data_IF_303658920951
#
_entry.id   IF_303658920951
#
_cell.length_a   1.000
_cell.length_b   1.000
_cell.length_c   1.000
_cell.angle_alpha   90.00
_cell.angle_beta   90.00
_cell.angle_gamma   90.00
#
_symmetry.space_group_name_H-M   'P 1'
#
loop_
_entity.id
_entity.type
_entity.pdbx_description
1 polymer ?
#
# COMPACT_ATOMS: atom_id res chain seq x y z
N UNK A 1 21.29 72.45 28.96
CA UNK A 1 21.99 72.02 27.96
C UNK A 1 22.56 70.92 27.57
N UNK A 2 21.36 69.74 27.03
CA UNK A 2 22.54 68.28 26.28
C UNK A 2 21.47 67.86 25.60
N UNK A 3 22.00 68.23 24.24
CA UNK A 3 21.06 68.01 22.90
C UNK A 3 21.86 65.93 22.74
N UNK A 4 20.63 65.05 22.61
CA UNK A 4 20.74 63.71 22.17
C UNK A 4 20.53 63.76 20.44
N UNK A 5 22.47 63.66 20.26
CA UNK A 5 22.48 63.17 18.65
C UNK A 5 22.99 61.50 18.95
N UNK A 6 21.89 61.17 18.30
CA UNK A 6 21.96 59.51 18.35
C UNK A 6 20.93 58.75 17.67
N UNK A 7 20.16 58.89 16.84
CA UNK A 7 19.25 58.10 15.82
C UNK A 7 19.27 57.53 14.50
N UNK A 8 19.64 58.86 13.94
CA UNK A 8 19.89 58.74 12.61
C UNK A 8 20.73 57.57 11.57
N UNK A 9 21.89 57.27 12.11
CA UNK A 9 22.59 56.34 11.90
C UNK A 9 22.49 54.63 12.03
N UNK A 10 21.76 54.71 12.64
CA UNK A 10 21.08 52.86 12.76
C UNK A 10 19.88 52.63 11.76
N UNK A 11 19.43 53.50 10.99
CA UNK A 11 18.34 53.36 10.13
C UNK A 11 19.28 52.94 8.76
N UNK A 12 20.06 53.69 8.48
CA UNK A 12 20.41 53.55 6.99
C UNK A 12 21.46 52.16 7.04
N UNK A 13 22.08 51.58 8.17
CA UNK A 13 22.40 50.19 8.10
C UNK A 13 21.54 49.02 7.67
N UNK A 14 20.34 49.69 7.71
CA UNK A 14 19.11 48.26 7.98
C UNK A 14 18.74 48.59 6.72
N UNK A 15 18.56 49.82 6.28
CA UNK A 15 18.06 49.55 4.66
C UNK A 15 18.92 49.43 3.45
N UNK A 16 20.24 49.31 3.68
CA UNK A 16 21.76 48.80 3.02
C UNK A 16 21.44 47.34 3.19
N UNK A 17 21.36 46.71 4.50
CA UNK A 17 21.50 45.08 4.58
C UNK A 17 20.19 44.84 3.67
N UNK A 18 18.69 45.23 3.52
CA UNK A 18 18.01 45.25 3.48
C UNK A 18 18.07 45.28 1.94
N UNK A 19 18.72 45.90 1.03
CA UNK A 19 18.52 46.30 -0.77
C UNK A 19 20.18 45.33 -0.66
N UNK A 20 20.66 44.69 -0.11
CA UNK A 20 22.11 43.71 -0.40
C UNK A 20 21.09 42.21 -0.42
N UNK A 21 20.50 41.81 0.49
CA UNK A 21 19.55 40.65 0.75
C UNK A 21 18.55 40.77 -0.41
N UNK A 22 18.09 41.78 -1.19
CA UNK A 22 16.98 41.82 -2.22
C UNK A 22 18.18 41.89 -3.36
N UNK A 23 18.80 42.39 -3.65
CA UNK A 23 19.91 42.07 -4.34
C UNK A 23 20.61 40.45 -4.64
N UNK A 24 20.68 39.89 -3.25
CA UNK A 24 21.16 38.78 -3.62
C UNK A 24 20.11 37.52 -4.07
N UNK A 25 18.55 38.06 -4.01
CA UNK A 25 18.11 37.32 -3.78
C UNK A 25 17.60 37.41 -5.41
N UNK A 26 17.82 38.20 -5.95
CA UNK A 26 17.54 38.59 -7.57
C UNK A 26 18.56 37.94 -8.47
N UNK A 27 19.91 37.87 -7.97
CA UNK A 27 20.97 37.22 -8.55
C UNK A 27 21.11 35.61 -8.14
N UNK A 28 19.88 35.28 -7.21
CA UNK A 28 19.71 33.72 -7.52
C UNK A 28 18.64 33.09 -8.26
N UNK A 29 17.47 34.29 -8.29
CA UNK A 29 16.55 34.16 -9.33
C UNK A 29 16.93 34.49 -10.55
N UNK A 30 17.83 34.93 -11.09
CA UNK A 30 18.36 34.88 -12.28
C UNK A 30 18.98 33.95 -12.89
N UNK A 31 20.11 33.56 -11.72
CA UNK A 31 20.53 32.21 -11.58
C UNK A 31 19.94 30.78 -11.83
N UNK A 32 18.89 30.86 -10.97
CA UNK A 32 17.87 29.72 -11.37
C UNK A 32 16.87 29.89 -12.79
N UNK A 33 16.55 31.14 -12.68
CA UNK A 33 16.17 31.46 -14.43
C UNK A 33 16.47 30.90 -15.62
N UNK A 34 18.11 31.02 -15.16
CA UNK A 34 19.52 30.96 -16.82
C UNK A 34 19.11 29.51 -16.32
N UNK A 35 19.51 28.64 -14.94
CA UNK A 35 19.62 27.10 -14.42
C UNK A 35 18.61 26.58 -15.31
N UNK A 36 17.09 27.02 -15.85
CA UNK A 36 15.61 26.56 -16.32
C UNK A 36 15.98 26.52 -17.86
N UNK A 37 16.32 27.71 -18.35
CA UNK A 37 16.45 28.63 -19.55
C UNK A 37 17.42 27.38 -20.25
N UNK A 38 19.02 27.45 -19.70
CA UNK A 38 19.99 26.36 -19.53
C UNK A 38 19.67 24.93 -20.29
N UNK A 39 18.58 24.46 -19.07
CA UNK A 39 18.45 23.33 -19.17
C UNK A 39 18.12 22.75 -20.36
N UNK A 40 19.11 21.53 -21.11
CA UNK A 40 19.09 21.14 -22.50
C UNK A 40 17.46 20.54 -22.09
N UNK A 41 16.45 20.62 -23.30
CA UNK A 41 15.08 19.62 -23.14
C UNK A 41 15.69 18.20 -22.50
N UNK A 42 14.20 17.76 -22.18
CA UNK A 42 14.33 16.46 -21.73
C UNK A 42 14.17 15.65 -23.15
N UNK A 43 14.96 14.73 -23.17
CA UNK A 43 14.83 14.23 -24.68
C UNK A 43 14.19 13.56 -24.52
N UNK A 44 13.90 14.05 -25.95
CA UNK A 44 12.55 13.83 -26.86
C UNK A 44 12.42 12.14 -27.31
N UNK A 45 11.40 11.33 -26.68
CA UNK A 45 10.49 10.39 -26.46
C UNK A 45 10.67 9.92 -27.74
N UNK A 46 11.63 9.39 -28.84
CA UNK A 46 11.97 9.41 -30.26
C UNK A 46 13.48 9.14 -29.96
N UNK A 47 14.03 8.41 -29.32
CA UNK A 47 15.37 7.32 -30.14
C UNK A 47 14.66 6.43 -29.96
N UNK A 48 14.82 5.47 -31.01
CA UNK A 48 14.93 3.87 -31.27
C UNK A 48 16.16 3.28 -30.26
N UNK A 49 15.71 3.62 -29.04
CA UNK A 49 16.84 2.27 -28.28
C UNK A 49 17.04 1.18 -29.38
N UNK A 50 17.85 0.47 -29.38
CA UNK A 50 18.13 -1.07 -29.81
C UNK A 50 17.13 -2.07 -28.45
N UNK A 51 15.95 -2.67 -28.79
CA UNK A 51 15.35 -2.82 -27.33
C UNK A 51 16.92 -3.74 -26.38
N UNK A 52 16.80 -2.97 -25.32
CA UNK A 52 17.30 -3.66 -24.36
C UNK A 52 17.36 -5.27 -24.98
N UNK A 53 18.52 -5.99 -24.90
CA UNK A 53 18.88 -7.25 -25.30
C UNK A 53 18.25 -7.88 -23.82
N UNK A 54 17.28 -8.58 -24.58
CA UNK A 54 16.29 -9.72 -23.41
C UNK A 54 17.41 -10.65 -22.89
N UNK A 55 18.08 -10.15 -21.90
CA UNK A 55 18.86 -11.61 -21.21
C UNK A 55 18.05 -11.49 -19.68
N UNK A 56 17.32 -11.14 -19.35
CA UNK A 56 16.06 -12.01 -18.19
C UNK A 56 16.58 -13.23 -18.59
N UNK A 57 17.10 -14.17 -17.74
CA UNK A 57 16.81 -15.15 -17.90
C UNK A 57 15.30 -15.83 -18.28
N UNK A 58 15.39 -16.97 -19.23
CA UNK A 58 14.23 -17.30 -19.37
C UNK A 58 13.51 -18.07 -18.17
N UNK A 59 12.42 -18.42 -17.61
CA UNK A 59 12.35 -19.12 -16.66
C UNK A 59 12.27 -20.55 -16.55
N UNK A 60 12.66 -21.07 -15.66
CA UNK A 60 13.07 -22.66 -15.42
C UNK A 60 11.94 -23.40 -16.28
N UNK A 61 11.94 -24.23 -16.69
CA UNK A 61 10.54 -24.91 -16.92
C UNK A 61 10.43 -26.50 -15.88
N UNK A 62 11.48 -26.19 -15.13
CA UNK A 62 11.55 -27.55 -13.80
C UNK A 62 11.85 -26.63 -12.73
N UNK A 63 11.35 -26.91 -11.27
CA UNK A 63 11.53 -26.63 -9.96
C UNK A 63 12.21 -27.51 -9.03
N UNK A 64 12.70 -27.26 -7.74
CA UNK A 64 12.53 -28.41 -6.76
C UNK A 64 11.32 -29.05 -5.79
N UNK A 65 11.74 -30.39 -5.58
CA UNK A 65 9.75 -31.11 -5.37
C UNK A 65 9.76 -30.75 -4.07
N UNK A 66 10.30 -29.79 -3.21
CA UNK A 66 10.07 -29.42 -1.96
C UNK A 66 8.83 -28.02 -2.36
N UNK A 67 9.10 -27.58 -3.70
CA UNK A 67 8.29 -26.58 -3.89
C UNK A 67 6.90 -26.77 -3.50
N UNK A 68 5.91 -26.56 -3.11
CA UNK A 68 4.41 -25.69 -3.29
C UNK A 68 3.99 -24.96 -4.46
N UNK A 69 2.79 -25.87 -4.71
CA UNK A 69 2.53 -25.35 -6.39
C UNK A 69 2.10 -23.80 -5.76
N UNK A 70 1.14 -23.49 -5.16
CA UNK A 70 1.15 -22.07 -4.92
C UNK A 70 1.74 -21.51 -3.67
N UNK A 71 2.22 -20.06 -3.47
CA UNK A 71 2.44 -19.50 -2.25
C UNK A 71 1.19 -18.41 -1.70
N UNK A 72 0.23 -19.26 -1.40
CA UNK A 72 -1.13 -18.24 -0.85
C UNK A 72 -0.51 -17.18 0.44
N UNK A 73 0.14 -15.89 0.11
CA UNK A 73 0.61 -14.87 0.39
C UNK A 73 -0.57 -14.39 1.51
N UNK A 74 -1.00 -13.53 2.54
CA UNK A 74 -2.01 -13.15 3.71
C UNK A 74 -1.15 -12.17 4.60
N UNK A 75 -1.64 -11.24 4.45
CA UNK A 75 -0.69 -9.40 5.09
C UNK A 75 -2.43 -9.27 6.01
N UNK A 76 -2.15 -9.86 7.53
CA UNK A 76 -3.32 -9.51 8.28
C UNK A 76 -2.94 -7.79 8.11
N UNK A 77 -4.31 -7.08 9.29
CA UNK A 77 -4.55 -6.09 9.27
C UNK A 77 -4.10 -5.33 10.71
N UNK A 78 -4.06 -3.99 10.51
CA UNK A 78 -3.55 -3.41 12.17
C UNK A 78 -4.38 -4.30 13.22
N UNK A 79 -3.63 -4.63 14.45
CA UNK A 79 -3.53 -5.15 15.29
C UNK A 79 -3.60 -6.73 15.27
N UNK A 80 -3.58 -7.37 14.14
CA UNK A 80 -3.76 -8.55 13.94
C UNK A 80 -2.54 -9.41 13.79
N UNK A 81 -1.45 -9.12 14.02
CA UNK A 81 -0.08 -9.46 13.44
C UNK A 81 0.84 -9.15 14.72
N UNK A 82 1.97 -9.69 15.02
CA UNK A 82 3.24 -9.70 15.74
C UNK A 82 4.51 -10.19 14.91
N UNK A 83 5.60 -9.37 15.22
CA UNK A 83 6.91 -9.32 13.90
C UNK A 83 7.18 -10.41 14.18
N UNK A 84 7.32 -11.71 15.69
CA UNK A 84 7.91 -12.67 15.72
C UNK A 84 6.67 -13.55 16.09
N UNK A 85 5.64 -13.67 14.87
CA UNK A 85 4.57 -15.04 15.00
C UNK A 85 5.09 -15.78 14.56
N UNK A 86 4.62 -16.97 14.55
CA UNK A 86 4.65 -18.78 13.33
C UNK A 86 3.77 -17.94 12.23
N UNK A 87 4.31 -18.09 10.97
CA UNK A 87 3.61 -17.18 9.57
C UNK A 87 2.45 -18.74 9.56
N UNK A 88 2.88 -19.55 9.63
CA UNK A 88 1.79 -21.03 9.70
C UNK A 88 1.26 -20.98 10.37
N UNK A 89 1.61 -20.66 11.62
CA UNK A 89 0.61 -20.70 12.66
C UNK A 89 0.60 -19.61 13.68
N UNK A 90 -0.71 -18.67 13.03
CA UNK A 90 -0.09 -16.86 13.32
C UNK A 90 -1.34 -17.36 15.09
N UNK A 91 -0.54 -16.43 15.95
CA UNK A 91 -1.26 -16.34 17.49
C UNK A 91 -1.06 -15.25 17.98
N UNK A 92 -0.68 -14.42 17.31
CA UNK A 92 -0.73 -13.02 17.63
C UNK A 92 -2.24 -12.47 18.13
N UNK A 93 -3.04 -12.76 17.17
CA UNK A 93 -4.70 -12.35 17.68
C UNK A 93 -5.63 -13.37 17.02
N UNK A 94 -6.21 -14.62 18.06
CA UNK A 94 -7.24 -15.21 17.63
C UNK A 94 -8.76 -14.63 16.91
N UNK A 95 -8.81 -13.03 17.20
CA UNK A 95 -10.20 -12.55 15.85
C UNK A 95 -9.56 -11.76 15.14
N UNK A 96 -8.47 -12.12 14.40
CA UNK A 96 -7.76 -11.80 12.98
C UNK A 96 -8.71 -11.98 12.10
N UNK A 97 -8.89 -11.12 10.96
CA UNK A 97 -10.26 -11.17 10.49
C UNK A 97 -9.38 -12.31 9.04
N UNK A 98 -8.11 -12.26 9.35
CA UNK A 98 -7.18 -12.93 7.84
C UNK A 98 -6.94 -14.09 8.59
N UNK A 99 -7.05 -14.37 9.90
CA UNK A 99 -7.01 -15.54 10.26
C UNK A 99 -7.99 -16.56 10.18
N UNK A 100 -9.29 -15.92 9.69
CA UNK A 100 -10.50 -16.51 9.28
C UNK A 100 -10.09 -17.47 7.57
N UNK A 101 -9.24 -16.88 6.78
CA UNK A 101 -9.02 -17.10 5.61
C UNK A 101 -7.91 -17.71 5.52
N UNK A 102 -6.40 -17.88 6.11
CA UNK A 102 -5.30 -18.59 6.48
C UNK A 102 -5.91 -19.60 6.63
N UNK A 103 -6.35 -20.46 8.21
CA UNK A 103 -6.66 -21.37 8.08
C UNK A 103 -7.76 -22.25 7.78
N UNK A 104 -8.85 -21.78 7.62
CA UNK A 104 -9.69 -22.51 6.48
C UNK A 104 -8.90 -22.88 4.61
N UNK A 105 -7.61 -22.31 4.36
CA UNK A 105 -6.92 -22.48 3.11
C UNK A 105 -6.03 -23.97 3.53
N UNK A 106 -5.45 -23.91 4.86
CA UNK A 106 -4.97 -24.70 5.17
C UNK A 106 -5.07 -25.95 5.75
N UNK A 107 -6.70 -25.88 6.36
CA UNK A 107 -7.50 -27.22 6.33
C UNK A 107 -7.70 -27.60 5.09
N UNK A 108 -7.79 -26.82 4.02
CA UNK A 108 -8.33 -27.04 2.85
C UNK A 108 -7.42 -27.88 1.92
N UNK A 109 -6.36 -28.16 1.97
CA UNK A 109 -4.79 -27.77 0.74
C UNK A 109 -3.34 -28.07 1.85
N UNK A 110 -3.06 -29.53 1.28
CA UNK A 110 -1.74 -29.29 2.12
C UNK A 110 -1.21 -28.81 1.59
N UNK A 111 0.55 -28.42 2.40
CA UNK A 111 1.18 -27.78 2.11
C UNK A 111 2.13 -27.95 0.85
N UNK A 112 1.89 -29.06 -0.12
CA UNK A 112 2.33 -28.99 -1.68
C UNK A 112 1.89 -28.62 -2.08
N UNK A 113 0.52 -28.33 -2.30
CA UNK A 113 -0.39 -27.65 -3.30
C UNK A 113 -0.63 -26.41 -2.91
N UNK A 114 -0.73 -25.49 -1.06
CA UNK A 114 -0.69 -24.38 -1.51
C UNK A 114 -0.28 -24.26 0.23
N UNK A 115 1.39 -23.51 0.03
CA UNK A 115 1.65 -22.48 1.14
C UNK A 115 0.89 -21.69 1.61
N UNK A 116 0.42 -21.71 2.81
CA UNK A 116 -0.46 -20.41 3.51
C UNK A 116 0.70 -19.60 3.72
N UNK A 117 1.00 -18.70 3.90
CA UNK A 117 1.76 -17.84 4.68
C UNK A 117 1.63 -16.13 5.24
N UNK A 118 1.18 -16.67 6.68
CA UNK A 118 0.58 -15.44 7.11
C UNK A 118 1.87 -14.53 7.33
N UNK A 119 2.14 -13.27 6.51
CA UNK A 119 3.32 -12.37 6.93
C UNK A 119 2.82 -11.65 8.39
N UNK A 120 4.29 -12.18 9.26
CA UNK A 120 4.31 -11.60 10.70
C UNK A 120 5.25 -10.70 10.29
N UNK A 121 4.44 -9.31 11.24
CA UNK A 121 5.05 -7.80 10.79
C UNK A 121 4.46 -7.21 12.48
N UNK A 122 4.83 -6.24 12.70
CA UNK A 122 4.21 -5.00 13.89
C UNK A 122 2.69 -4.92 13.66
N UNK A 123 2.41 -4.54 12.67
CA UNK A 123 0.67 -4.21 12.34
C UNK A 123 0.06 -3.20 13.45
N UNK A 124 0.93 -2.17 13.63
CA UNK A 124 1.11 -1.15 14.77
C UNK A 124 0.20 0.04 13.50
N UNK A 125 -0.42 1.04 14.31
CA UNK A 125 -0.96 2.55 14.08
C UNK A 125 -0.78 3.12 15.21
N UNK A 126 -0.10 4.29 15.48
CA UNK A 126 0.27 5.03 16.08
C UNK A 126 -1.09 6.13 16.02
N UNK A 127 -1.92 6.19 16.54
CA UNK A 127 -3.12 6.62 16.74
C UNK A 127 -2.23 8.70 17.21
N UNK A 128 -2.90 9.35 16.23
CA UNK A 128 -2.26 10.54 16.47
C UNK A 128 -3.01 11.71 17.50
N UNK A 129 -4.22 11.60 17.54
CA UNK A 129 -5.01 12.17 18.88
C UNK A 129 -4.88 11.88 20.07
N UNK A 130 -3.67 10.32 20.35
CA UNK A 130 -3.48 10.24 21.51
C UNK A 130 -2.38 10.13 21.63
N UNK A 131 -1.56 11.70 22.43
CA UNK A 131 -0.06 11.50 23.00
C UNK A 131 0.49 10.49 24.01
N UNK A 132 -0.41 10.34 24.71
CA UNK A 132 0.32 9.23 25.12
C UNK A 132 0.79 7.33 24.40
N UNK A 133 -0.08 7.72 23.08
CA UNK A 133 0.30 5.94 22.51
C UNK A 133 1.68 6.29 21.93
N UNK A 134 2.48 4.85 22.34
CA UNK A 134 3.62 4.97 22.11
C UNK A 134 4.22 3.69 20.81
N UNK A 135 2.99 2.64 20.34
CA UNK A 135 3.06 2.46 19.51
C UNK A 135 4.08 2.50 18.37
N UNK A 136 4.25 1.60 16.86
CA UNK A 136 5.11 2.02 15.98
C UNK A 136 3.92 2.99 15.14
N UNK A 137 4.67 4.08 14.57
CA UNK A 137 3.43 4.89 13.02
C UNK A 137 3.24 3.91 12.29
N UNK A 138 2.11 4.13 11.60
CA UNK A 138 1.32 3.75 10.58
C UNK A 138 2.80 3.40 9.15
N UNK A 139 3.06 4.32 8.69
CA UNK A 139 4.24 4.21 7.93
C UNK A 139 5.41 2.97 7.99
N UNK A 140 6.19 3.09 9.42
CA UNK A 140 7.05 2.31 10.19
C UNK A 140 6.44 0.81 9.86
N UNK A 141 4.94 0.53 10.48
CA UNK A 141 4.14 -0.24 9.99
C UNK A 141 4.02 -1.05 8.80
N UNK A 142 3.56 -0.41 8.10
CA UNK A 142 3.43 -0.74 6.30
C UNK A 142 5.03 -1.17 5.73
N UNK A 143 6.17 -0.20 6.02
CA UNK A 143 6.72 -0.75 5.34
C UNK A 143 7.70 -1.54 5.83
N UNK A 144 7.54 -1.96 6.92
CA UNK A 144 7.92 -3.36 7.54
C UNK A 144 7.30 -4.81 7.08
N UNK A 145 6.18 -4.56 7.22
CA UNK A 145 5.11 -5.26 6.62
C UNK A 145 4.96 -5.47 5.01
N UNK A 146 5.15 -4.55 4.22
CA UNK A 146 5.75 -4.78 2.78
C UNK A 146 7.20 -5.34 2.59
N UNK A 147 8.13 -5.05 3.24
CA UNK A 147 9.15 -5.19 3.25
C UNK A 147 9.40 -7.01 3.62
N UNK A 148 8.59 -7.52 4.76
CA UNK A 148 8.55 -9.02 4.79
C UNK A 148 7.75 -9.88 4.08
N UNK A 149 6.61 -9.12 3.61
CA UNK A 149 6.02 -9.97 1.75
C UNK A 149 6.74 -9.70 0.64
N UNK A 150 7.68 -8.94 0.45
CA UNK A 150 8.24 -9.05 -0.87
C UNK A 150 10.01 -9.62 -0.62
N UNK A 151 9.91 -9.84 0.66
CA UNK A 151 11.08 -10.85 1.00
C UNK A 151 10.65 -12.41 0.94
N UNK A 152 9.78 -12.62 1.22
CA UNK A 152 8.93 -14.31 1.15
C UNK A 152 8.53 -14.24 -0.41
N UNK A 153 8.07 -13.34 -0.83
CA UNK A 153 7.45 -13.84 -2.79
C UNK A 153 8.99 -13.84 -3.26
N UNK A 154 10.33 -13.00 -2.96
CA UNK A 154 11.31 -12.71 -3.61
C UNK A 154 12.15 -14.22 -3.23
N UNK A 155 12.05 -15.05 -2.05
CA UNK A 155 13.03 -15.98 -1.86
C UNK A 155 12.31 -17.16 -2.35
N UNK A 156 10.93 -17.28 -2.22
CA UNK A 156 10.08 -18.30 -2.89
C UNK A 156 10.49 -18.21 -4.61
N UNK A 157 10.22 -16.88 -5.11
CA UNK A 157 10.71 -17.01 -6.52
C UNK A 157 12.15 -17.24 -6.82
N UNK A 158 13.31 -17.35 -6.30
CA UNK A 158 14.29 -18.03 -6.28
C UNK A 158 14.53 -19.50 -5.81
N UNK A 159 14.04 -19.85 -4.93
CA UNK A 159 13.78 -21.24 -4.67
C UNK A 159 13.18 -21.95 -5.48
N UNK A 160 11.73 -21.39 -5.83
CA UNK A 160 10.43 -22.01 -6.25
C UNK A 160 10.24 -21.51 -7.93
N UNK A 161 10.65 -21.09 -8.67
CA UNK A 161 10.63 -20.21 -10.44
C UNK A 161 9.59 -20.47 -10.56
N UNK A 162 8.64 -22.05 -10.64
CA UNK A 162 7.29 -21.94 -11.24
C UNK A 162 6.64 -21.99 -10.35
N UNK A 163 6.72 -21.52 -8.81
CA UNK A 163 5.10 -21.44 -7.54
C UNK A 163 4.62 -20.36 -8.56
N UNK A 164 3.15 -20.49 -8.13
CA UNK A 164 2.10 -19.40 -8.11
C UNK A 164 1.81 -18.62 -6.89
N UNK A 165 1.38 -17.30 -7.13
CA UNK A 165 0.82 -16.56 -6.08
C UNK A 165 -0.41 -16.14 -6.19
N UNK A 166 -1.11 -16.22 -4.90
CA UNK A 166 -2.10 -15.70 -4.39
C UNK A 166 -1.91 -14.44 -3.77
N UNK A 167 -2.07 -13.63 -3.66
CA UNK A 167 -2.25 -12.24 -2.15
C UNK A 167 -2.87 -11.71 -1.95
N UNK A 168 -3.24 -12.16 -0.30
CA UNK A 168 -4.53 -11.71 0.35
C UNK A 168 -4.04 -10.39 1.17
N UNK A 169 -5.33 -9.24 1.24
CA UNK A 169 -4.87 -8.74 2.67
C UNK A 169 -5.70 -7.72 3.18
N UNK A 170 -5.99 -7.16 4.45
CA UNK A 170 -7.11 -6.87 4.99
C UNK A 170 -6.44 -5.89 5.67
N UNK A 171 -7.16 -4.42 5.03
CA UNK A 171 -6.71 -2.95 5.70
C UNK A 171 -5.60 -2.50 5.59
N UNK A 172 -4.43 -2.08 7.08
CA UNK A 172 -3.07 -2.17 6.46
C UNK A 172 -2.38 -3.20 5.50
N UNK A 173 -3.33 -4.38 5.76
CA UNK A 173 -2.65 -5.50 4.64
C UNK A 173 -2.66 -5.34 3.73
N UNK A 174 -4.10 -5.11 3.45
CA UNK A 174 -4.62 -4.83 1.98
C UNK A 174 -4.10 -3.72 1.29
N UNK A 175 -3.79 -2.63 1.73
CA UNK A 175 -2.59 -2.00 1.16
C UNK A 175 -1.57 -2.13 0.42
N UNK A 176 -0.97 -2.99 1.37
CA UNK A 176 0.62 -3.54 1.72
C UNK A 176 0.22 -4.39 0.25
N UNK A 177 -0.81 -5.08 0.28
CA UNK A 177 -0.87 -6.00 -0.72
C UNK A 177 -1.29 -5.40 -2.26
N UNK A 178 -1.90 -4.78 -2.42
CA UNK A 178 -2.22 -3.79 -3.18
C UNK A 178 -0.87 -3.06 -3.74
N UNK A 179 -0.14 -2.62 -2.94
CA UNK A 179 1.25 -1.97 -3.05
C UNK A 179 2.27 -2.97 -3.98
N UNK A 180 2.41 -3.99 -3.40
CA UNK A 180 2.86 -5.20 -4.21
C UNK A 180 2.28 -5.72 -5.28
N UNK A 181 1.25 -5.78 -5.49
CA UNK A 181 0.47 -6.05 -6.82
C UNK A 181 0.09 -4.76 -8.03
N UNK A 182 0.60 -3.36 -7.50
CA UNK A 182 0.75 -2.67 -8.39
C UNK A 182 2.15 -2.66 -8.76
N UNK A 183 2.93 -2.89 -7.86
CA UNK A 183 4.75 -3.41 -7.97
C UNK A 183 5.12 -3.67 -9.64
N UNK A 184 4.12 -5.57 -9.11
CA UNK A 184 4.24 -6.58 -9.96
C UNK A 184 3.74 -6.56 -11.61
N UNK A 185 2.39 -6.25 -10.99
CA UNK A 185 1.67 -5.96 -12.31
C UNK A 185 2.53 -4.50 -13.33
N UNK A 186 3.41 -3.90 -12.90
CA UNK A 186 3.96 -2.59 -13.56
C UNK A 186 5.51 -3.00 -14.03
N UNK A 187 6.13 -4.30 -13.46
CA UNK A 187 7.78 -4.50 -13.75
C UNK A 187 8.74 -3.78 -12.00
N UNK A 188 8.22 -3.27 -11.71
CA UNK A 188 8.47 -2.74 -10.54
C UNK A 188 9.41 -3.98 -9.29
N UNK A 189 8.84 -5.60 -9.69
CA UNK A 189 9.17 -6.37 -8.74
C UNK A 189 8.01 -6.77 -7.31
N UNK A 190 8.16 -7.54 -6.50
CA UNK A 190 9.49 -8.47 -6.54
C UNK A 190 9.70 -9.39 -7.45
N UNK A 191 8.82 -9.52 -7.83
CA UNK A 191 9.10 -10.94 -9.43
C UNK A 191 9.85 -10.00 -10.43
N UNK A 192 10.23 -11.19 -11.18
CA UNK A 192 10.87 -10.47 -13.03
C UNK A 192 9.54 -10.71 -13.39
N UNK A 193 9.88 -8.86 -14.21
CA UNK A 193 8.52 -8.73 -15.09
C UNK A 193 8.61 -10.05 -16.56
N UNK A 194 8.69 -10.81 -16.72
CA UNK A 194 8.39 -11.62 -16.98
C UNK A 194 7.45 -13.04 -16.81
N UNK A 195 7.19 -13.05 -15.62
CA UNK A 195 6.47 -13.40 -14.04
C UNK A 195 5.87 -13.15 -13.75
N UNK A 196 4.86 -11.93 -14.03
CA UNK A 196 3.80 -11.41 -13.34
C UNK A 196 2.50 -12.43 -14.25
N UNK A 197 2.86 -13.11 -14.70
CA UNK A 197 1.90 -13.96 -15.40
C UNK A 197 1.48 -15.29 -14.06
N UNK A 198 2.12 -15.48 -12.95
CA UNK A 198 2.84 -16.45 -12.11
C UNK A 198 1.15 -15.85 -10.55
N UNK A 199 1.57 -14.26 -10.72
CA UNK A 199 0.20 -14.02 -10.25
C UNK A 199 -1.02 -14.45 -10.54
N UNK A 200 -1.90 -15.70 -9.56
CA UNK A 200 -3.22 -15.86 -10.32
C UNK A 200 -4.25 -14.42 -9.46
N UNK A 201 -4.03 -14.07 -8.81
CA UNK A 201 -4.85 -13.21 -8.22
C UNK A 201 -4.82 -12.78 -6.81
N UNK A 202 -5.35 -11.59 -6.89
CA UNK A 202 -4.94 -10.45 -5.89
C UNK A 202 -6.48 -10.34 -4.92
N UNK A 203 -6.22 -10.58 -3.80
CA UNK A 203 -8.08 -10.39 -2.93
C UNK A 203 -7.73 -8.74 -1.85
N UNK A 204 -8.35 -7.97 -1.99
CA UNK A 204 -8.24 -6.94 -0.93
C UNK A 204 -9.34 -6.41 -0.57
N UNK A 205 -9.63 -6.46 0.94
CA UNK A 205 -10.32 -6.15 1.75
C UNK A 205 -9.78 -5.05 2.74
N UNK A 206 -11.31 -3.62 2.42
CA UNK A 206 -11.06 -2.68 3.26
C UNK A 206 -9.37 -1.73 2.77
N UNK A 207 -9.06 -1.83 1.27
CA UNK A 207 -8.32 -0.82 1.04
C UNK A 207 -8.26 0.23 1.18
N UNK A 208 -7.57 0.83 2.20
CA UNK A 208 -7.19 2.79 2.15
C UNK A 208 -6.41 2.72 0.89
N UNK A 209 -6.31 2.40 -0.11
CA UNK A 209 -6.02 2.61 -1.16
C UNK A 209 -6.77 2.42 -2.49
N UNK A 210 -8.11 2.14 -2.03
CA UNK A 210 -9.07 1.66 -3.04
C UNK A 210 -9.27 3.11 -4.34
N UNK A 211 -9.23 2.49 -5.22
CA UNK A 211 -10.27 3.10 -6.55
C UNK A 211 -11.00 2.65 -7.34
N UNK A 212 -12.49 2.32 -7.49
CA UNK A 212 -13.10 2.29 -7.89
C UNK A 212 -13.25 2.33 -9.30
N UNK A 213 -13.64 1.07 -10.37
CA UNK A 213 -12.72 1.12 -11.90
C UNK A 213 -11.35 0.51 -12.12
N UNK A 214 -10.73 0.54 -10.81
CA UNK A 214 -9.09 0.48 -11.27
C UNK A 214 -8.89 -0.83 -10.81
N UNK A 215 -9.76 -1.76 -10.37
CA UNK A 215 -9.52 -3.00 -10.30
C UNK A 215 -11.13 -3.98 -9.92
N UNK A 216 -11.27 -5.19 -9.99
CA UNK A 216 -12.70 -5.88 -10.02
C UNK A 216 -13.09 -5.95 -8.57
N UNK A 217 -14.56 -4.66 -8.23
CA UNK A 217 -14.88 -4.04 -7.40
C UNK A 217 -15.92 -5.66 -7.00
N UNK A 218 -15.94 -6.14 -6.09
CA UNK A 218 -16.85 -7.48 -5.70
C UNK A 218 -17.91 -6.74 -5.20
N UNK A 219 -19.00 -6.94 -5.76
CA UNK A 219 -20.30 -6.29 -4.84
C UNK A 219 -21.20 -6.85 -4.02
N UNK A 220 -21.74 -6.45 -3.02
CA UNK A 220 -21.74 -4.80 -3.31
C UNK A 220 -20.45 -4.08 -3.17
N UNK A 221 -20.36 -2.93 -3.89
CA UNK A 221 -19.54 -1.91 -3.51
C UNK A 221 -20.19 -0.97 -3.62
N UNK A 222 -19.57 0.27 -2.67
CA UNK A 222 -19.87 1.64 -2.60
C UNK A 222 -19.04 2.37 -3.49
N UNK A 223 -19.58 3.42 -3.68
CA UNK A 223 -18.62 4.64 -4.77
C UNK A 223 -18.21 4.95 -3.70
N UNK A 224 -16.86 5.96 -4.50
CA UNK A 224 -15.71 6.95 -3.45
C UNK A 224 -14.41 5.89 -3.49
N UNK A 225 -13.57 6.39 -2.94
CA UNK A 225 -12.09 5.78 -2.94
C UNK A 225 -11.77 5.93 -1.27
N UNK A 226 -10.31 5.15 -1.27
CA UNK A 226 -10.13 4.75 -0.31
C UNK A 226 -9.35 6.17 0.76
N UNK A 227 -9.51 6.31 1.61
CA UNK A 227 -8.70 7.26 2.74
C UNK A 227 -7.93 7.46 2.72
N UNK A 228 -6.67 7.09 2.31
CA UNK A 228 -5.03 7.80 1.46
C UNK A 228 -5.30 8.44 0.40
N UNK A 229 -6.14 7.83 -0.64
CA UNK A 229 -6.88 8.55 -1.99
C UNK A 229 -7.24 9.72 -2.17
N UNK A 230 -8.25 9.78 -1.10
CA UNK A 230 -8.99 10.69 -0.59
C UNK A 230 -8.28 12.33 -0.46
N UNK A 231 -7.64 11.73 0.66
CA UNK A 231 -6.14 12.80 1.92
C UNK A 231 -5.23 12.70 0.96
N UNK A 232 -5.15 12.20 -0.11
CA UNK A 232 -3.43 11.99 -0.80
C UNK A 232 -3.15 13.28 -1.21
N UNK A 233 -3.74 14.06 -1.41
CA UNK A 233 -3.19 15.37 -1.88
C UNK A 233 -2.53 16.38 -0.50
N UNK A 234 -2.78 15.70 1.13
CA UNK A 234 -2.57 16.15 2.21
C UNK A 234 -1.51 15.53 2.51
N UNK A 235 -0.95 14.61 1.93
CA UNK A 235 0.80 13.74 1.78
C UNK A 235 0.48 13.13 3.41
N UNK A 236 1.45 14.00 4.10
CA UNK A 236 2.08 13.84 5.41
C UNK A 236 1.73 14.33 6.33
N UNK A 237 0.35 15.01 6.27
CA UNK A 237 -0.06 15.94 7.12
C UNK A 237 0.13 15.85 8.98
N UNK A 238 -0.20 13.92 8.91
CA UNK A 238 0.11 13.75 9.70
C UNK A 238 1.01 12.71 9.93
N UNK A 239 2.26 13.52 11.23
CA UNK A 239 3.71 12.76 11.28
C UNK A 239 3.57 11.20 11.52
N UNK A 240 3.94 10.50 10.89
CA UNK A 240 4.54 8.92 10.90
C UNK A 240 2.87 7.82 9.93
N UNK A 241 1.68 9.39 9.45
CA UNK A 241 0.65 8.44 8.93
C UNK A 241 0.66 9.33 7.37
N UNK A 242 1.52 8.35 6.31
CA UNK A 242 1.43 9.32 4.98
C UNK A 242 0.22 8.89 4.18
N UNK A 243 -0.41 9.46 3.65
CA UNK A 243 -1.50 9.62 3.08
C UNK A 243 -0.64 9.21 1.51
N UNK A 244 -0.82 7.92 1.14
CA UNK A 244 -0.13 8.03 -0.04
C UNK A 244 -0.46 7.87 -1.38
N UNK A 245 -1.89 8.67 -1.35
CA UNK A 245 -2.65 8.67 -2.77
C UNK A 245 -3.04 7.70 -3.48
N UNK A 246 -3.40 7.78 -5.10
CA UNK A 246 -3.59 7.11 -5.91
C UNK A 246 -2.51 5.83 -5.85
N UNK A 247 -2.56 4.63 -6.56
CA UNK A 247 -1.49 4.30 -6.95
C UNK A 247 -0.78 4.22 -8.32
N UNK A 248 0.26 4.74 -8.50
CA UNK A 248 0.93 5.04 -9.45
C UNK A 248 1.30 3.65 -10.60
N UNK A 249 0.13 3.60 -11.40
CA UNK A 249 -0.01 2.67 -12.61
C UNK A 249 -0.96 2.08 -12.17
N UNK A 250 -1.51 2.03 -11.76
CA UNK A 250 -2.48 1.43 -11.11
C UNK A 250 -2.28 0.09 -10.49
N UNK A 251 -3.15 -0.92 -10.57
CA UNK A 251 -2.66 -2.88 -10.61
C UNK A 251 -1.60 -3.40 -12.05
N UNK A 252 -1.50 -1.90 -13.21
CA UNK A 252 -0.87 -2.46 -14.32
C UNK A 252 -1.48 -3.91 -14.98
N UNK A 253 -0.61 -4.80 -15.02
CA UNK A 253 -1.05 -6.31 -16.21
C UNK A 253 -1.60 -6.87 -14.80
N UNK A 254 -2.06 -6.84 -14.15
CA UNK A 254 -2.70 -7.23 -12.76
C UNK A 254 -4.46 -6.94 -12.52
N UNK A 255 -4.14 -6.37 -13.01
CA UNK A 255 -5.88 -5.07 -12.76
C UNK A 255 -6.76 -5.87 -12.98
N UNK A 256 -6.88 -7.11 -14.09
CA UNK A 256 -7.62 -8.11 -14.53
C UNK A 256 -7.76 -9.22 -13.69
N UNK A 257 -7.17 -9.13 -12.55
CA UNK A 257 -7.37 -10.56 -11.73
C UNK A 257 -7.16 -9.53 -10.12
N UNK A 258 -6.97 -8.58 -9.78
CA UNK A 258 -7.35 -7.72 -8.62
C UNK A 258 -8.43 -7.52 -8.05
N UNK A 259 -9.20 -8.08 -6.98
CA UNK A 259 -10.12 -7.62 -6.50
C UNK A 259 -10.46 -6.71 -5.31
N UNK A 260 -10.96 -6.19 -5.13
CA UNK A 260 -11.76 -4.96 -4.21
C UNK A 260 -13.04 -5.77 -3.67
N UNK A 261 -12.99 -5.57 -2.00
CA UNK A 261 -14.10 -5.80 -1.13
C UNK A 261 -13.68 -4.06 -0.41
N UNK A 262 -14.91 -3.83 -0.17
CA UNK A 262 -15.50 -2.43 0.65
C UNK A 262 -16.89 -2.36 0.78
N UNK A 263 -17.02 -2.75 2.57
CA UNK A 263 -18.31 -2.63 3.08
C UNK A 263 -18.76 -0.87 2.81
N UNK A 264 -20.19 -0.96 2.42
CA UNK A 264 -20.76 0.29 2.86
C UNK A 264 -20.58 0.90 4.26
N UNK A 265 -20.17 2.98 4.26
CA UNK A 265 -19.58 2.62 5.65
C UNK A 265 -18.33 2.50 6.29
N UNK A 266 -17.90 1.97 5.54
CA UNK A 266 -16.03 1.51 5.93
C UNK A 266 -15.43 2.91 5.15
N UNK A 267 -15.21 3.94 6.20
CA UNK A 267 -14.24 4.88 6.05
C UNK A 267 -12.82 4.94 5.56
N UNK A 268 -12.44 3.86 5.84
CA UNK A 268 -10.94 3.30 5.03
C UNK A 268 -10.87 2.97 3.74
N UNK A 269 -11.77 2.31 3.48
CA UNK A 269 -11.95 2.50 1.50
C UNK A 269 -12.80 3.14 0.96
N UNK A 270 -13.99 3.18 1.90
CA UNK A 270 -15.16 4.43 1.33
C UNK A 270 -15.27 6.00 2.04
N UNK A 271 -14.24 6.64 1.83
CA UNK A 271 -13.87 7.91 2.29
C UNK A 271 -14.69 9.34 1.14
N UNK A 272 -15.45 9.92 1.89
CA UNK A 272 -16.04 10.95 1.06
C UNK A 272 -14.88 12.05 0.63
N UNK A 273 -14.72 12.59 -0.17
CA UNK A 273 -13.96 13.43 -0.46
C UNK A 273 -13.93 14.71 0.41
N UNK A 274 -12.67 15.12 1.03
CA UNK A 274 -12.61 15.89 1.91
C UNK A 274 -12.60 17.67 1.81
N UNK A 275 -13.27 18.03 2.01
CA UNK A 275 -13.55 19.66 2.19
C UNK A 275 -12.46 20.54 3.06
N UNK A 276 -12.39 19.16 4.46
CA UNK A 276 -11.65 20.20 5.83
C UNK A 276 -10.77 19.05 6.60
N UNK A 277 -9.72 19.09 5.97
CA UNK A 277 -8.84 18.49 6.09
C UNK A 277 -8.16 17.94 7.58
N UNK A 278 -8.28 18.91 8.55
CA UNK A 278 -8.11 18.55 9.80
C UNK A 278 -8.86 17.89 10.71
N UNK A 279 -10.21 18.27 10.29
CA UNK A 279 -11.37 17.06 10.69
C UNK A 279 -11.32 15.95 10.21
N UNK A 280 -11.14 16.13 9.03
CA UNK A 280 -11.17 14.54 8.39
C UNK A 280 -10.39 13.47 9.35
N UNK A 281 -8.82 14.17 9.66
CA UNK A 281 -7.84 13.17 9.95
C UNK A 281 -8.16 12.34 11.58
N UNK A 282 -9.18 13.75 12.39
CA UNK A 282 -9.71 12.95 13.59
C UNK A 282 -10.96 12.06 13.32
N UNK A 283 -11.61 12.15 12.18
CA UNK A 283 -12.53 11.15 11.89
C UNK A 283 -11.28 9.77 11.19
N UNK A 284 -10.76 9.84 10.01
CA UNK A 284 -10.32 8.91 10.00
C UNK A 284 -9.02 7.79 11.17
N UNK A 285 -8.95 8.83 12.07
CA UNK A 285 -8.32 8.30 12.83
C UNK A 285 -8.69 7.30 13.87
N UNK A 286 -9.89 7.06 14.11
CA UNK A 286 -11.21 6.89 14.72
C UNK A 286 -11.65 5.78 13.40
N UNK A 287 -11.46 5.74 12.23
CA UNK A 287 -12.24 4.67 11.28
C UNK A 287 -11.46 3.31 11.45
N UNK A 288 -10.57 3.18 12.12
CA UNK A 288 -10.40 1.32 12.26
C UNK A 288 -11.19 0.98 13.71
N UNK A 289 -11.69 2.36 14.29
CA UNK A 289 -12.47 2.32 15.27
C UNK A 289 -14.21 1.67 15.10
N UNK A 290 -14.28 2.07 13.29
CA UNK A 290 -15.17 2.16 12.84
C UNK A 290 -15.95 0.75 13.22
N UNK A 291 -17.45 0.08 13.40
CA UNK A 291 -18.21 -0.83 13.81
C UNK A 291 -18.30 -1.33 12.52
N UNK A 292 -18.04 -1.15 11.10
CA UNK A 292 -18.13 -1.42 9.80
C UNK A 292 -17.05 -2.30 9.52
N UNK A 293 -15.67 -1.90 10.40
CA UNK A 293 -14.32 -2.44 9.82
C UNK A 293 -13.69 -3.80 10.12
N UNK A 294 -15.08 -3.85 11.06
CA UNK A 294 -14.70 -4.80 11.98
C UNK A 294 -15.35 -6.28 11.99
N UNK A 295 -16.33 -6.03 10.73
CA UNK A 295 -17.55 -6.77 10.55
C UNK A 295 -17.76 -7.61 9.34
N UNK A 296 -16.10 -7.54 8.43
CA UNK A 296 -16.27 -8.38 7.13
C UNK A 296 -16.73 -10.01 7.59
N UNK A 297 -16.37 -10.32 8.77
CA UNK A 297 -16.91 -12.02 9.25
C UNK A 297 -18.23 -12.07 9.70
N UNK A 298 -19.12 -11.04 9.03
CA UNK A 298 -20.58 -10.94 8.98
C UNK A 298 -21.12 -10.39 7.73
N UNK A 299 -22.48 -11.16 7.95
CA UNK A 299 -23.09 -10.49 6.92
C UNK A 299 -24.06 -9.50 6.98
N UNK A 300 -23.57 -8.78 7.77
CA UNK A 300 -24.34 -7.83 8.42
C UNK A 300 -24.03 -6.33 7.43
N UNK A 301 -22.90 -6.26 6.95
CA UNK A 301 -22.74 -4.63 6.13
C UNK A 301 -22.26 -4.92 4.77
N UNK A 302 -21.88 -6.12 4.47
CA UNK A 302 -21.24 -6.75 3.53
C UNK A 302 -21.80 -7.95 3.47
N UNK A 303 -22.30 -8.70 2.12
CA UNK A 303 -22.72 -10.11 2.03
C UNK A 303 -22.32 -10.64 0.15
N UNK A 304 -22.13 -11.52 -0.19
CA UNK A 304 -22.57 -11.95 -1.74
C UNK A 304 -23.03 -13.54 -1.39
N UNK A 305 -24.08 -13.80 -2.15
CA UNK A 305 -24.98 -14.98 -1.68
C UNK A 305 -24.94 -15.47 -0.47
N UNK A 306 -25.48 -14.52 0.13
CA UNK A 306 -25.31 -14.72 1.49
C UNK A 306 -24.33 -15.30 2.54
N UNK A 307 -23.08 -14.91 1.84
CA UNK A 307 -21.51 -15.45 2.46
C UNK A 307 -20.59 -13.64 3.05
N UNK A 308 -20.26 -13.84 3.75
CA UNK A 308 -19.37 -12.78 4.31
C UNK A 308 -18.13 -12.77 3.99
N UNK A 309 -17.53 -11.53 3.44
CA UNK A 309 -16.30 -11.66 2.84
C UNK A 309 -15.16 -12.45 3.05
N UNK A 310 -15.14 -12.42 4.26
CA UNK A 310 -13.90 -13.92 4.42
C UNK A 310 -14.43 -15.38 4.09
N UNK A 311 -15.64 -15.17 3.62
CA UNK A 311 -16.18 -16.63 3.18
C UNK A 311 -15.73 -16.65 1.46
N UNK A 312 -15.93 -15.64 1.28
CA UNK A 312 -15.54 -15.33 -0.28
C UNK A 312 -14.21 -15.23 -0.55
N UNK A 313 -13.64 -14.99 0.27
CA UNK A 313 -11.70 -14.49 0.02
C UNK A 313 -11.54 -16.03 0.02
N UNK A 314 -11.98 -16.59 1.12
CA UNK A 314 -11.72 -18.12 1.08
C UNK A 314 -11.95 -19.28 -0.40
N UNK A 315 -13.03 -19.19 -0.67
CA UNK A 315 -13.79 -19.92 -1.90
C UNK A 315 -13.19 -19.20 -2.98
N UNK A 316 -12.79 -17.99 -3.55
CA UNK A 316 -12.08 -17.62 -4.28
C UNK A 316 -10.65 -18.17 -4.41
N UNK A 317 -10.06 -17.95 -3.15
CA UNK A 317 -8.69 -18.44 -3.08
C UNK A 317 -8.55 -19.74 -3.72
N UNK A 318 -9.76 -20.44 -2.82
CA UNK A 318 -9.57 -22.43 -2.85
C UNK A 318 -10.00 -22.52 -4.60
N UNK A 319 -10.82 -21.55 -5.50
CA UNK A 319 -10.52 -21.69 -6.83
C UNK A 319 -9.20 -21.85 -7.88
N UNK A 320 -8.96 -20.88 -7.64
CA UNK A 320 -7.48 -20.20 -8.07
C UNK A 320 -6.71 -21.26 -7.66
N UNK A 321 -6.60 -21.65 -6.27
CA UNK A 321 -5.48 -23.00 -6.31
C UNK A 321 -5.79 -24.38 -6.71
N UNK A 322 -7.48 -24.67 -7.07
CA UNK A 322 -8.15 -25.72 -7.96
C UNK A 322 -7.98 -25.75 -9.48
N UNK A 323 -7.24 -24.48 -9.90
CA UNK A 323 -7.10 -24.06 -11.29
C UNK A 323 -8.28 -24.00 -12.04
N UNK A 324 -9.78 -23.70 -10.63
CA UNK A 324 -10.65 -23.21 -11.47
C UNK A 324 -10.87 -21.98 -11.75
N UNK A 325 -10.87 -21.42 -13.45
CA UNK A 325 -11.50 -20.23 -13.21
C UNK A 325 -12.51 -19.81 -14.44
#
# INVERSE_FOLDING_TARGET
MSKRKGSAFRSLGKVALIVALLGLVAVVLVAVLLFVLLKPPPPEPGGKTPPPSSSAPERPNTQPADCSEVLALVVPGTWESKANDNPHDPTANKRSLMLKVSSQLQERFPESTADVYTVPYMAKFRNPANLGDRQATYNTSRAQGRKRAEAKIAETSEHCPLTKYILMGFSQGAVIVGDIASDIGNGRGPLPAQDQDLVLGVGLIADGRRQSGEQHDVGPSPDGVGAEVSLGGFGSLVPGTTMSGARSGGFGTLADRTYSICAKGDLICEAPTVTAPLKAIGQFANAANNPVHAMYATTRYWEVDGGPATEWMVDWASSLIKGQN
#
